data_IF_327365064348
#
_entry.id   IF_327365064348
#
_cell.length_a   1.000
_cell.length_b   1.000
_cell.length_c   1.000
_cell.angle_alpha   90.00
_cell.angle_beta   90.00
_cell.angle_gamma   90.00
#
_symmetry.space_group_name_H-M   'P 1'
#
loop_
_entity.id
_entity.type
_entity.pdbx_description
1 polymer ?
#
# COMPACT_ATOMS: atom_id res chain seq x y z
N UNK A 1 -1.39 -27.32 -5.04
CA UNK A 1 -0.15 -28.32 -3.99
C UNK A 1 0.79 -28.07 -2.83
N UNK A 2 1.30 -26.64 -2.85
CA UNK A 2 2.31 -26.09 -2.10
C UNK A 2 1.18 -25.81 -0.45
N UNK A 3 0.69 -24.54 -0.82
CA UNK A 3 -0.29 -24.42 0.05
C UNK A 3 -1.39 -25.49 0.64
N UNK A 4 -1.67 -26.92 -0.02
CA UNK A 4 -2.08 -27.44 0.49
C UNK A 4 -1.52 -28.35 1.12
N UNK A 5 -0.39 -28.79 0.97
CA UNK A 5 0.81 -29.87 1.72
C UNK A 5 0.97 -29.02 3.20
N UNK A 6 1.24 -27.53 2.78
CA UNK A 6 1.09 -26.58 4.29
C UNK A 6 0.37 -26.87 5.15
N UNK A 7 -0.91 -26.62 4.69
CA UNK A 7 -2.22 -26.46 5.57
C UNK A 7 -2.06 -28.20 6.42
N UNK A 8 -2.00 -29.15 5.90
CA UNK A 8 -1.55 -30.38 6.39
C UNK A 8 -0.74 -30.76 7.48
N UNK A 9 0.24 -29.68 7.40
CA UNK A 9 1.15 -29.33 8.75
C UNK A 9 1.02 -29.45 9.86
N UNK A 10 -0.26 -28.39 10.34
CA UNK A 10 -0.30 -27.67 10.84
C UNK A 10 0.18 -26.83 11.56
N UNK A 11 1.45 -26.33 10.68
CA UNK A 11 2.27 -24.83 11.04
C UNK A 11 1.67 -23.55 10.51
N UNK A 12 0.54 -23.53 10.27
CA UNK A 12 -0.13 -22.74 9.34
C UNK A 12 -1.07 -21.42 9.36
N UNK A 13 -1.32 -21.29 10.54
CA UNK A 13 -1.76 -19.67 10.51
C UNK A 13 -0.62 -18.71 10.36
N UNK A 14 0.74 -18.82 10.71
CA UNK A 14 1.78 -18.09 10.90
C UNK A 14 2.42 -17.82 9.46
N UNK A 15 2.37 -18.74 8.35
CA UNK A 15 2.34 -19.46 7.24
C UNK A 15 1.47 -18.56 6.27
N UNK A 16 0.00 -18.53 6.60
CA UNK A 16 -1.11 -17.74 6.19
C UNK A 16 -0.85 -16.41 6.33
N UNK A 17 -0.91 -15.99 7.46
CA UNK A 17 -0.42 -14.60 7.97
C UNK A 17 0.33 -13.97 7.19
N UNK A 18 1.92 -14.18 7.06
CA UNK A 18 2.78 -14.47 6.35
C UNK A 18 2.84 -14.46 4.71
N UNK A 19 2.04 -14.89 4.16
CA UNK A 19 1.39 -15.22 2.89
C UNK A 19 0.48 -13.89 2.47
N UNK A 20 -0.28 -14.02 3.31
CA UNK A 20 -1.61 -12.80 3.64
C UNK A 20 -0.10 -11.01 3.56
N UNK A 21 0.29 -11.26 4.56
CA UNK A 21 1.48 -10.22 4.79
C UNK A 21 1.91 -9.38 3.94
N UNK A 22 2.45 -10.76 2.73
CA UNK A 22 3.39 -10.51 1.80
C UNK A 22 2.58 -10.07 0.64
N UNK A 23 1.43 -10.28 0.22
CA UNK A 23 0.40 -10.06 -0.50
C UNK A 23 -0.15 -8.60 -0.04
N UNK A 24 -0.11 -8.19 1.16
CA UNK A 24 -0.65 -6.81 1.65
C UNK A 24 0.24 -6.19 1.51
N UNK A 25 2.18 -6.19 1.59
CA UNK A 25 3.08 -5.93 1.11
C UNK A 25 2.87 -5.38 -0.28
N UNK A 26 2.76 -6.63 -1.04
CA UNK A 26 2.76 -6.19 -2.83
C UNK A 26 1.73 -5.07 -3.17
N UNK A 27 0.35 -5.65 -2.10
CA UNK A 27 -0.96 -4.61 -2.83
C UNK A 27 -0.14 -2.99 -2.29
N UNK A 28 0.24 -2.77 -0.89
CA UNK A 28 1.10 -1.53 -0.20
C UNK A 28 2.06 -1.06 -1.31
N UNK A 29 2.68 -1.74 -1.58
CA UNK A 29 3.50 -1.59 -2.95
C UNK A 29 3.13 -1.22 -4.65
N UNK A 30 2.19 -1.98 -4.77
CA UNK A 30 1.10 -1.57 -5.72
C UNK A 30 0.09 -0.91 -5.95
N UNK A 31 -0.28 -0.41 -4.50
CA UNK A 31 -0.89 0.97 -4.19
C UNK A 31 -0.61 2.20 -4.08
N UNK A 32 0.92 2.23 -3.39
CA UNK A 32 2.05 3.71 -3.80
C UNK A 32 2.00 3.63 -5.35
N UNK A 33 1.39 5.02 -5.63
CA UNK A 33 1.77 5.86 -6.93
C UNK A 33 2.99 5.75 -6.80
N UNK A 34 4.14 4.81 -7.85
CA UNK A 34 5.20 5.10 -8.05
C UNK A 34 5.63 6.59 -8.59
N UNK A 35 5.74 7.35 -7.56
CA UNK A 35 5.99 8.87 -7.87
C UNK A 35 7.18 9.13 -8.27
N UNK A 36 8.26 7.62 -8.66
CA UNK A 36 9.52 7.80 -9.05
C UNK A 36 9.63 7.96 -9.95
N UNK A 37 8.68 7.01 -10.89
CA UNK A 37 8.19 6.83 -12.45
C UNK A 37 7.74 7.69 -13.12
N UNK A 38 7.23 9.08 -12.74
CA UNK A 38 6.70 9.94 -13.44
C UNK A 38 8.37 10.35 -13.87
N UNK A 39 8.57 10.32 -15.34
CA UNK A 39 9.43 10.93 -16.15
C UNK A 39 10.46 11.34 -15.54
N UNK A 40 11.81 10.87 -15.49
CA UNK A 40 13.17 11.50 -15.25
C UNK A 40 13.53 12.48 -15.47
N UNK A 41 12.84 13.35 -14.74
CA UNK A 41 12.45 15.19 -14.37
C UNK A 41 14.34 15.66 -14.13
N UNK A 42 15.16 14.50 -14.07
CA UNK A 42 16.14 15.26 -13.84
C UNK A 42 17.49 16.29 -15.00
N UNK A 43 16.39 16.19 -16.11
CA UNK A 43 16.84 17.41 -17.27
C UNK A 43 16.10 18.99 -17.08
N UNK A 44 14.95 18.74 -16.52
CA UNK A 44 14.72 19.95 -15.87
C UNK A 44 14.75 20.63 -14.16
N UNK A 45 15.31 19.48 -13.87
CA UNK A 45 15.67 20.47 -12.43
C UNK A 45 16.91 20.86 -12.18
N UNK A 46 17.69 21.14 -13.44
CA UNK A 46 19.33 22.12 -13.11
C UNK A 46 18.49 23.69 -13.60
N UNK A 47 17.56 24.00 -14.09
CA UNK A 47 17.12 25.21 -14.60
C UNK A 47 17.01 26.46 -12.79
N UNK A 48 17.90 27.09 -12.39
CA UNK A 48 17.56 28.05 -11.74
C UNK A 48 16.64 29.35 -12.14
N UNK A 49 15.34 28.37 -12.81
CA UNK A 49 14.37 29.47 -12.99
C UNK A 49 13.17 28.91 -12.43
N UNK A 50 12.34 29.66 -11.76
CA UNK A 50 10.97 29.17 -11.19
C UNK A 50 10.16 28.87 -12.56
N UNK A 51 9.77 27.94 -12.41
CA UNK A 51 9.21 26.92 -13.44
C UNK A 51 7.72 26.77 -13.30
N UNK A 52 6.23 26.82 -13.86
CA UNK A 52 5.68 26.50 -14.19
C UNK A 52 5.25 24.93 -14.60
N UNK A 53 4.99 23.96 -14.36
CA UNK A 53 4.39 23.14 -15.40
C UNK A 53 2.61 22.78 -15.32
N UNK A 54 2.42 22.14 -16.39
CA UNK A 54 0.86 21.90 -16.80
C UNK A 54 1.03 20.30 -17.27
N UNK A 55 0.58 19.43 -15.95
CA UNK A 55 1.06 18.23 -16.64
C UNK A 55 -0.48 17.33 -16.93
N UNK A 56 -0.75 15.88 -17.70
CA UNK A 56 -1.35 15.01 -17.28
C UNK A 56 -0.34 13.74 -17.32
N UNK A 57 -1.05 12.98 -16.87
CA UNK A 57 -0.83 11.55 -16.20
C UNK A 57 -2.03 10.35 -16.43
N UNK A 58 -1.96 9.79 -17.02
CA UNK A 58 -3.21 8.60 -17.54
C UNK A 58 -2.47 7.22 -17.14
N UNK A 59 -3.05 6.16 -16.07
CA UNK A 59 -2.46 5.08 -15.27
C UNK A 59 -3.47 3.86 -16.07
N UNK A 60 -2.86 2.81 -16.14
CA UNK A 60 -3.99 1.54 -16.52
C UNK A 60 -3.32 0.69 -16.43
N UNK A 61 -4.39 -0.16 -15.47
CA UNK A 61 -3.80 -1.17 -14.74
C UNK A 61 -5.07 -2.46 -14.41
N UNK A 62 -4.62 -3.38 -14.99
CA UNK A 62 -5.45 -4.97 -14.49
C UNK A 62 -4.53 -5.97 -13.80
N UNK A 63 -5.45 -6.12 -12.56
CA UNK A 63 -5.30 -7.23 -11.51
C UNK A 63 -6.64 -8.58 -12.00
N UNK A 64 -5.70 -9.89 -11.82
CA UNK A 64 -6.58 -10.72 -12.45
C UNK A 64 -6.22 -12.05 -11.26
N UNK A 65 -7.10 -12.45 -10.06
CA UNK A 65 -6.86 -13.45 -9.53
C UNK A 65 -7.72 -14.89 -10.23
N UNK A 66 -6.96 -15.96 -10.56
CA UNK A 66 -8.11 -16.72 -10.87
C UNK A 66 -7.48 -17.89 -10.12
N UNK A 67 -8.61 -19.00 -9.28
CA UNK A 67 -8.20 -20.04 -8.45
C UNK A 67 -9.42 -21.19 -9.30
N UNK A 68 -8.35 -22.36 -9.14
CA UNK A 68 -8.76 -23.44 -9.59
C UNK A 68 -8.71 -24.73 -9.48
N UNK A 69 -9.53 -25.62 -9.24
CA UNK A 69 -9.21 -26.65 -8.27
C UNK A 69 -10.43 -27.98 -8.77
N UNK A 70 -9.86 -29.56 -8.90
CA UNK A 70 -10.52 -30.28 -8.89
C UNK A 70 -10.89 -31.06 -7.81
N UNK A 71 -12.36 -31.34 -7.32
CA UNK A 71 -12.20 -31.88 -6.05
C UNK A 71 -12.97 -33.37 -6.24
N UNK A 72 -12.26 -34.72 -6.45
CA UNK A 72 -12.21 -35.34 -7.03
C UNK A 72 -12.71 -36.68 -5.98
N UNK A 73 -12.45 -36.36 -4.48
CA UNK A 73 -12.23 -37.13 -3.10
C UNK A 73 -13.30 -36.33 -2.22
N UNK A 74 -13.54 -36.80 -0.91
CA UNK A 74 -14.20 -36.99 -0.27
C UNK A 74 -13.19 -35.64 0.83
N UNK A 75 -11.83 -35.82 0.90
CA UNK A 75 -10.89 -35.26 1.48
C UNK A 75 -11.01 -33.70 1.37
N UNK A 76 -11.03 -33.57 -0.32
CA UNK A 76 -11.08 -31.86 -0.52
C UNK A 76 -12.50 -31.28 -0.50
N UNK A 77 -13.54 -32.69 -0.21
CA UNK A 77 -14.88 -31.99 0.41
C UNK A 77 -14.70 -31.50 1.63
N UNK A 78 -14.51 -32.23 2.44
CA UNK A 78 -14.20 -32.22 3.85
C UNK A 78 -13.52 -30.55 4.22
N UNK A 79 -12.40 -30.78 3.74
CA UNK A 79 -11.31 -29.41 3.49
C UNK A 79 -11.89 -28.07 3.35
N UNK A 80 -13.18 -28.08 2.35
CA UNK A 80 -14.16 -26.94 1.69
C UNK A 80 -15.25 -26.93 2.74
N UNK A 81 -15.10 -28.06 4.13
CA UNK A 81 -16.59 -27.94 4.41
C UNK A 81 -17.80 -28.02 3.99
N UNK A 82 -17.56 -28.63 2.70
CA UNK A 82 -19.18 -28.67 1.92
C UNK A 82 -19.53 -27.41 1.61
N UNK A 83 -18.68 -26.22 1.27
CA UNK A 83 -19.14 -25.14 1.30
C UNK A 83 -19.25 -24.90 -0.52
N UNK A 84 -20.11 -25.39 -1.32
CA UNK A 84 -19.99 -25.24 -2.92
C UNK A 84 -21.34 -24.50 -2.96
N UNK A 85 -21.28 -23.10 -3.80
CA UNK A 85 -21.99 -22.48 -4.21
C UNK A 85 -22.51 -22.52 -5.79
N UNK A 86 -21.29 -22.88 -6.29
CA UNK A 86 -21.19 -22.88 -7.69
C UNK A 86 -20.96 -24.27 -8.55
N UNK A 87 -20.18 -25.42 -7.86
CA UNK A 87 -20.07 -26.31 -8.01
C UNK A 87 -19.72 -27.51 -7.62
N UNK A 88 -20.02 -28.61 -7.23
CA UNK A 88 -19.26 -29.28 -5.81
C UNK A 88 -17.73 -30.41 -6.47
N UNK A 89 -17.67 -30.17 -7.80
CA UNK A 89 -16.84 -31.28 -8.24
C UNK A 89 -15.45 -30.70 -9.01
N UNK A 90 -15.96 -28.84 -8.90
CA UNK A 90 -14.95 -28.28 -9.70
C UNK A 90 -14.90 -26.74 -9.02
N UNK A 91 -14.02 -26.15 -9.02
CA UNK A 91 -13.53 -24.73 -8.84
C UNK A 91 -13.15 -23.96 -9.58
N UNK A 92 -13.93 -22.87 -10.22
CA UNK A 92 -13.23 -22.27 -11.34
C UNK A 92 -13.54 -20.45 -10.99
N UNK A 93 -12.72 -19.76 -9.89
CA UNK A 93 -13.13 -19.02 -9.76
C UNK A 93 -12.28 -17.77 -10.58
N UNK A 94 -12.75 -16.71 -10.62
CA UNK A 94 -11.87 -15.61 -11.60
C UNK A 94 -12.45 -14.27 -10.84
N UNK A 95 -11.51 -13.45 -10.57
CA UNK A 95 -11.56 -12.20 -9.84
C UNK A 95 -10.95 -11.21 -10.93
N UNK A 96 -11.42 -9.92 -11.22
CA UNK A 96 -10.42 -9.05 -12.28
C UNK A 96 -10.74 -7.59 -11.89
N UNK A 97 -10.00 -6.22 -11.62
CA UNK A 97 -10.10 -5.27 -11.75
C UNK A 97 -9.66 -4.68 -12.38
N UNK A 98 -9.83 -4.34 -13.82
CA UNK A 98 -9.35 -2.89 -14.41
C UNK A 98 -9.49 -1.51 -13.88
N UNK A 99 -8.78 -1.16 -13.80
CA UNK A 99 -8.42 0.55 -13.34
C UNK A 99 -8.08 1.65 -14.21
N UNK A 100 -8.68 2.67 -14.43
CA UNK A 100 -8.00 3.71 -15.40
C UNK A 100 -8.22 4.75 -14.69
N UNK A 101 -7.01 5.27 -14.35
CA UNK A 101 -7.00 7.15 -13.23
C UNK A 101 -6.33 8.06 -14.46
N UNK A 102 -6.93 9.06 -14.30
CA UNK A 102 -6.17 10.07 -15.07
C UNK A 102 -5.81 11.33 -14.22
N UNK A 103 -4.73 11.87 -14.51
CA UNK A 103 -4.35 12.88 -13.01
C UNK A 103 -4.07 14.37 -14.11
N UNK A 104 -4.48 15.34 -13.60
CA UNK A 104 -3.74 16.84 -14.35
C UNK A 104 -3.76 17.45 -13.19
N UNK A 105 -2.08 17.98 -13.32
CA UNK A 105 -1.47 18.73 -12.16
C UNK A 105 -1.03 20.12 -12.77
N UNK A 106 -0.81 21.21 -11.69
CA UNK A 106 -0.19 22.04 -11.96
C UNK A 106 1.29 21.86 -11.12
N UNK A 107 2.54 21.68 -11.20
CA UNK A 107 3.99 21.84 -10.69
C UNK A 107 4.35 23.18 -10.72
N UNK A 108 4.73 23.71 -9.37
CA UNK A 108 5.27 24.89 -9.60
C UNK A 108 6.52 24.87 -8.42
N UNK A 109 7.34 24.74 -9.37
CA UNK A 109 9.38 25.11 -8.86
C UNK A 109 9.78 26.07 -8.26
N UNK A 110 9.46 26.74 -7.29
CA UNK A 110 9.97 28.48 -7.33
C UNK A 110 11.13 28.47 -6.79
N UNK A 111 12.07 28.92 -7.12
CA UNK A 111 13.48 29.20 -7.00
C UNK A 111 14.51 28.49 -6.81
N UNK A 112 14.53 27.86 -5.94
CA UNK A 112 16.23 26.89 -5.99
C UNK A 112 15.84 25.49 -5.05
N UNK A 113 16.63 24.48 -5.66
CA UNK A 113 16.22 23.11 -5.59
C UNK A 113 16.74 23.36 -3.81
N UNK A 114 17.48 23.85 -3.34
CA UNK A 114 17.92 23.95 -1.74
C UNK A 114 16.81 24.80 -1.27
N UNK A 115 16.01 25.55 -1.66
CA UNK A 115 14.45 26.09 -0.94
C UNK A 115 13.72 25.51 -0.16
N UNK A 116 13.24 25.92 0.88
CA UNK A 116 12.26 25.86 2.11
C UNK A 116 11.06 24.73 1.57
N UNK A 117 11.14 25.15 0.05
CA UNK A 117 9.76 24.95 -0.57
C UNK A 117 10.67 24.74 -1.84
N UNK A 118 11.08 23.35 -2.78
CA UNK A 118 11.39 23.20 -3.92
C UNK A 118 10.49 22.78 -4.77
N UNK A 119 9.21 22.23 -4.27
CA UNK A 119 8.42 21.64 -5.27
C UNK A 119 6.84 22.00 -4.53
N UNK A 120 5.85 22.23 -5.50
CA UNK A 120 4.68 22.25 -5.03
C UNK A 120 3.86 21.83 -6.07
N UNK A 121 3.31 20.44 -6.30
CA UNK A 121 2.22 19.71 -7.10
C UNK A 121 0.78 19.51 -6.44
N UNK A 122 -0.01 20.51 -7.22
CA UNK A 122 -1.78 20.32 -6.79
C UNK A 122 -2.29 19.86 -8.01
N UNK A 123 -3.32 18.90 -7.68
CA UNK A 123 -3.65 18.30 -8.82
C UNK A 123 -5.33 18.01 -8.51
N UNK A 124 -6.11 17.48 -9.23
CA UNK A 124 -7.23 17.08 -9.87
C UNK A 124 -7.23 15.13 -10.49
N UNK A 125 -7.72 14.42 -10.22
CA UNK A 125 -7.89 12.67 -10.39
C UNK A 125 -8.85 12.27 -10.54
N UNK A 126 -9.45 11.39 -11.90
CA UNK A 126 -10.62 10.63 -12.31
C UNK A 126 -10.08 9.06 -12.32
N UNK A 127 -10.52 8.54 -11.15
CA UNK A 127 -10.15 6.58 -11.15
C UNK A 127 -11.67 6.27 -11.16
N UNK A 128 -11.26 5.66 -12.65
CA UNK A 128 -12.19 4.53 -13.21
C UNK A 128 -12.01 3.11 -12.93
N UNK A 129 -12.71 2.34 -11.94
CA UNK A 129 -12.29 1.06 -12.00
C UNK A 129 -13.51 0.06 -11.74
N UNK A 130 -13.57 -1.24 -12.64
CA UNK A 130 -14.08 -2.14 -13.04
C UNK A 130 -13.88 -3.53 -12.51
N UNK A 131 -14.56 -3.90 -11.06
CA UNK A 131 -14.35 -4.89 -10.63
C UNK A 131 -15.45 -6.18 -11.54
N UNK A 132 -14.82 -7.56 -12.06
CA UNK A 132 -15.57 -8.59 -12.33
C UNK A 132 -15.26 -9.49 -11.72
N UNK A 133 -16.20 -10.04 -11.18
CA UNK A 133 -16.93 -11.41 -10.40
C UNK A 133 -16.94 -12.45 -11.85
N UNK A 134 -16.20 -13.78 -11.67
CA UNK A 134 -16.44 -14.83 -12.89
C UNK A 134 -17.96 -15.26 -12.50
N UNK A 135 -19.02 -15.32 -13.01
CA UNK A 135 -19.86 -16.36 -13.10
C UNK A 135 -20.52 -17.36 -13.74
N UNK A 136 -20.45 -18.29 -13.63
CA UNK A 136 -20.65 -19.37 -14.35
C UNK A 136 -21.87 -19.94 -15.33
N UNK A 137 -22.77 -19.48 -14.00
CA UNK A 137 -24.69 -19.87 -14.90
C UNK A 137 -24.96 -18.48 -14.73
N UNK A 138 -26.17 -18.30 -16.05
CA UNK A 138 -26.56 -17.35 -16.49
C UNK A 138 -27.57 -17.29 -15.05
N UNK A 139 -28.00 -18.15 -14.43
CA UNK A 139 -28.95 -18.22 -13.43
C UNK A 139 -28.67 -16.93 -12.12
N UNK A 140 -27.34 -17.08 -12.01
CA UNK A 140 -26.81 -15.77 -10.90
C UNK A 140 -27.28 -14.47 -10.89
N UNK A 141 -28.57 -13.92 -10.46
CA UNK A 141 -28.97 -12.41 -10.37
C UNK A 141 -27.91 -11.43 -9.94
N UNK A 142 -27.59 -10.70 -10.87
CA UNK A 142 -26.80 -9.37 -10.93
C UNK A 142 -25.94 -9.56 -12.04
N UNK A 143 -25.68 -8.09 -12.36
CA UNK A 143 -24.45 -8.58 -13.14
C UNK A 143 -22.81 -8.51 -12.41
N UNK A 144 -21.76 -9.17 -13.45
CA UNK A 144 -21.16 -9.88 -13.38
C UNK A 144 -19.65 -8.87 -13.23
N UNK A 145 -20.04 -7.38 -13.49
CA UNK A 145 -19.39 -6.37 -13.33
C UNK A 145 -20.02 -5.16 -12.27
N UNK A 146 -18.57 -4.39 -11.86
CA UNK A 146 -19.19 -3.09 -11.13
C UNK A 146 -18.42 -2.11 -11.67
N UNK A 147 -19.09 -1.15 -12.34
CA UNK A 147 -18.11 0.31 -12.35
C UNK A 147 -18.13 1.28 -11.99
N UNK A 148 -17.26 1.80 -10.71
CA UNK A 148 -17.04 2.95 -9.99
C UNK A 148 -16.05 3.69 -10.82
N UNK A 149 -16.75 4.91 -10.36
CA UNK A 149 -15.86 6.20 -10.78
C UNK A 149 -15.19 6.81 -9.17
N UNK A 150 -14.28 7.28 -8.53
CA UNK A 150 -13.99 7.94 -8.25
C UNK A 150 -13.33 9.51 -8.52
N UNK A 151 -13.37 10.73 -7.89
CA UNK A 151 -12.69 11.81 -8.05
C UNK A 151 -12.18 12.44 -6.93
N UNK A 152 -10.70 12.94 -7.27
CA UNK A 152 -10.12 13.62 -5.59
C UNK A 152 -9.47 14.50 -6.12
N UNK A 153 -8.81 14.93 -5.26
CA UNK A 153 -7.96 16.00 -5.38
C UNK A 153 -6.76 15.87 -4.53
N UNK A 154 -5.29 16.40 -4.90
CA UNK A 154 -4.22 16.10 -4.01
C UNK A 154 -3.15 16.95 -4.46
N UNK A 155 -2.70 16.89 -3.29
CA UNK A 155 -1.51 18.16 -3.47
C UNK A 155 -0.55 17.31 -2.72
N UNK A 156 1.01 17.87 -3.12
CA UNK A 156 2.54 17.37 -2.71
C UNK A 156 3.09 18.20 -2.58
N UNK A 157 4.02 18.61 -1.58
CA UNK A 157 4.79 19.85 -1.57
C UNK A 157 6.82 19.20 -1.21
N UNK A 158 7.59 19.65 -1.63
CA UNK A 158 8.84 19.09 -1.15
C UNK A 158 9.83 20.37 -0.80
N UNK A 159 10.54 20.03 0.01
CA UNK A 159 11.59 21.40 -0.05
C UNK A 159 12.84 20.55 1.37
N UNK A 160 13.56 21.79 1.22
CA UNK A 160 15.05 21.07 2.06
C UNK A 160 15.40 22.74 2.73
N UNK A 161 15.66 22.48 3.64
CA UNK A 161 16.76 24.01 4.39
C UNK A 161 18.20 23.63 4.37
N UNK A 162 19.02 24.29 3.31
CA UNK A 162 20.39 23.57 3.52
C UNK A 162 20.69 22.48 3.01
N UNK A 163 21.89 21.72 3.69
CA UNK A 163 22.39 20.39 3.71
C UNK A 163 21.35 19.41 5.29
N UNK A 164 20.54 20.50 6.01
CA UNK A 164 20.61 20.17 7.40
C UNK A 164 19.36 19.61 7.18
N UNK A 165 18.23 19.75 6.72
CA UNK A 165 16.92 19.35 7.11
C UNK A 165 16.10 19.34 5.12
N UNK A 166 15.55 18.65 5.12
CA UNK A 166 14.78 17.72 4.01
C UNK A 166 13.54 17.53 4.66
N UNK A 167 12.41 17.49 3.52
CA UNK A 167 11.01 17.29 4.14
C UNK A 167 10.51 17.09 2.66
N UNK A 168 9.34 16.21 3.03
CA UNK A 168 8.52 15.81 1.90
C UNK A 168 6.78 15.59 2.91
N UNK A 169 5.52 15.91 1.78
CA UNK A 169 4.38 15.89 2.66
C UNK A 169 3.38 15.63 1.04
N UNK A 170 2.59 14.61 1.10
CA UNK A 170 1.48 14.63 0.41
C UNK A 170 -0.04 14.43 0.51
N UNK A 171 -0.93 15.16 0.37
CA UNK A 171 -2.22 14.63 0.94
C UNK A 171 -2.95 14.25 -0.57
N UNK A 172 -4.19 13.66 -0.35
CA UNK A 172 -5.58 13.21 -1.13
C UNK A 172 -6.47 13.26 -0.26
N UNK A 173 -7.22 13.81 -0.95
CA UNK A 173 -8.74 13.74 -0.47
C UNK A 173 -10.02 13.45 -1.27
N UNK A 174 -10.64 12.07 -1.50
CA UNK A 174 -11.56 11.72 -2.69
C UNK A 174 -12.81 12.31 -2.10
N UNK A 175 -13.63 13.41 -3.42
CA UNK A 175 -14.51 14.19 -2.87
C UNK A 175 -15.88 13.36 -3.71
N UNK A 176 -15.54 12.67 -4.36
CA UNK A 176 -17.07 12.21 -5.22
C UNK A 176 -16.61 10.44 -5.40
N UNK A 177 -17.84 10.03 -5.16
CA UNK A 177 -18.03 8.50 -5.83
C UNK A 177 -17.61 7.41 -4.79
N UNK A 178 -17.42 6.22 -5.22
CA UNK A 178 -16.93 4.75 -4.59
C UNK A 178 -16.40 5.35 -3.07
N UNK A 179 -15.15 6.02 -3.28
CA UNK A 179 -14.08 6.33 -2.66
C UNK A 179 -14.40 7.80 -1.64
N UNK A 180 -15.41 8.31 -1.51
CA UNK A 180 -16.10 9.54 -1.35
C UNK A 180 -15.51 9.80 -0.13
N UNK A 181 -15.22 10.68 0.39
CA UNK A 181 -14.26 11.11 1.74
C UNK A 181 -13.22 10.25 2.02
N UNK A 182 -12.59 9.54 1.60
CA UNK A 182 -11.21 8.99 1.37
C UNK A 182 -10.37 9.98 1.55
N UNK A 183 -9.51 9.42 2.70
CA UNK A 183 -8.52 10.89 2.42
C UNK A 183 -6.93 9.93 3.03
N UNK A 184 -6.11 10.72 2.95
CA UNK A 184 -4.52 9.97 2.78
C UNK A 184 -3.39 11.03 2.98
N UNK A 185 -3.06 11.27 4.10
CA UNK A 185 -1.99 12.30 4.58
C UNK A 185 -0.30 11.78 4.59
N UNK A 186 0.73 11.97 4.22
CA UNK A 186 1.69 11.49 4.19
C UNK A 186 2.71 12.32 4.49
N UNK A 187 3.84 12.90 5.51
CA UNK A 187 4.67 13.51 5.66
C UNK A 187 5.90 13.02 5.92
N UNK A 188 7.25 13.14 5.26
CA UNK A 188 8.45 12.91 5.72
C UNK A 188 9.24 13.87 5.95
N UNK A 189 9.83 13.74 6.84
CA UNK A 189 11.17 14.71 7.41
C UNK A 189 12.56 14.09 7.88
N UNK A 190 13.37 14.38 7.49
CA UNK A 190 15.00 14.46 8.05
C UNK A 190 15.78 15.29 8.43
N UNK A 191 16.61 15.17 9.27
CA UNK A 191 17.24 15.85 10.37
C UNK A 191 18.92 15.65 10.17
N UNK A 192 19.47 16.65 9.57
CA UNK A 192 20.84 16.13 9.36
C UNK A 192 22.19 16.68 10.06
N UNK A 193 22.36 16.05 10.68
CA UNK A 193 23.55 16.99 12.21
C UNK A 193 24.82 15.98 11.38
N UNK A 194 26.09 17.60 11.84
CA UNK A 194 27.00 17.11 10.96
C UNK A 194 28.10 17.17 12.52
N UNK A 195 28.22 16.50 13.43
CA UNK A 195 28.93 16.37 15.05
C UNK A 195 30.42 16.88 14.57
N UNK A 196 30.76 16.37 13.28
CA UNK A 196 32.72 16.48 13.39
C UNK A 196 32.55 17.61 11.92
N UNK A 197 34.13 17.91 12.13
CA UNK A 197 34.57 18.88 10.70
C UNK A 197 34.64 17.83 9.81
N UNK A 198 35.65 16.46 10.20
CA UNK A 198 35.71 15.55 9.38
C UNK A 198 34.94 14.57 8.59
N UNK A 199 33.83 14.86 9.39
CA UNK A 199 32.55 13.73 8.80
C UNK A 199 31.67 14.16 8.34
N UNK A 200 31.56 15.68 7.03
CA UNK A 200 31.12 16.44 6.13
C UNK A 200 30.15 15.12 5.33
N UNK A 201 31.00 13.77 5.04
CA UNK A 201 30.37 13.35 4.36
C UNK A 201 29.37 11.92 5.05
N UNK A 202 29.00 11.67 6.03
CA UNK A 202 28.48 11.35 6.98
C UNK A 202 27.97 11.83 7.75
N UNK A 203 26.44 12.02 8.10
CA UNK A 203 25.75 13.18 8.81
C UNK A 203 25.08 11.68 10.07
N UNK A 204 24.61 12.09 10.42
CA UNK A 204 23.87 11.54 11.67
C UNK A 204 22.28 11.87 11.27
N UNK A 205 21.66 11.15 10.49
CA UNK A 205 20.28 11.31 9.64
C UNK A 205 19.03 10.94 11.28
N UNK A 206 18.74 11.81 11.43
CA UNK A 206 16.91 11.43 12.31
C UNK A 206 15.97 11.57 10.93
N UNK A 207 15.31 10.61 10.92
CA UNK A 207 14.10 10.41 10.40
C UNK A 207 13.35 10.53 10.84
N UNK A 208 11.50 10.70 10.21
CA UNK A 208 10.50 10.90 10.92
C UNK A 208 9.34 10.86 9.68
N UNK A 209 8.59 9.86 10.13
CA UNK A 209 7.38 9.25 8.93
C UNK A 209 6.02 10.14 9.81
N UNK A 210 5.33 10.60 9.08
CA UNK A 210 4.13 10.41 9.64
C UNK A 210 3.07 10.16 8.44
N UNK A 211 1.86 9.50 8.69
CA UNK A 211 0.98 8.82 7.64
C UNK A 211 -0.91 8.51 8.22
N UNK A 212 -1.50 9.23 7.77
CA UNK A 212 -2.87 9.05 8.00
C UNK A 212 -3.89 8.88 7.08
N UNK A 213 -4.43 8.11 7.52
CA UNK A 213 -5.26 7.66 6.04
C UNK A 213 -6.64 6.95 7.06
N UNK A 214 -8.00 7.03 6.17
CA UNK A 214 -9.48 6.65 6.33
C UNK A 214 -9.52 6.49 4.69
N UNK A 215 -10.04 5.49 4.28
CA UNK A 215 -10.06 4.35 3.25
C UNK A 215 -11.21 3.59 3.16
N UNK A 216 -11.83 4.09 2.49
CA UNK A 216 -13.19 2.90 1.61
C UNK A 216 -12.35 1.11 1.61
N UNK A 217 -12.66 -0.08 2.25
CA UNK A 217 -12.56 -0.83 1.67
C UNK A 217 -12.31 -1.83 0.80
N UNK A 218 -11.64 -2.15 0.11
CA UNK A 218 -11.74 -3.17 -1.23
C UNK A 218 -13.59 -3.24 -1.66
N UNK A 219 -13.73 -3.30 -2.53
CA UNK A 219 -14.71 -4.42 -3.29
C UNK A 219 -14.94 -5.17 -2.72
N UNK A 220 -13.74 -6.49 -2.99
CA UNK A 220 -13.89 -7.60 -2.63
C UNK A 220 -14.23 -8.09 -1.52
N UNK A 221 -13.62 -7.20 -0.88
CA UNK A 221 -13.72 -7.25 1.28
C UNK A 221 -14.91 -6.82 1.13
N UNK A 222 -15.92 -6.31 0.79
CA UNK A 222 -16.99 -5.92 0.99
C UNK A 222 -18.50 -7.08 0.36
N UNK A 223 -18.05 -7.48 -1.19
CA UNK A 223 -18.58 -7.84 -2.12
C UNK A 223 -17.94 -9.26 -2.49
N UNK A 224 -18.09 -10.54 -2.39
CA UNK A 224 -17.14 -11.55 -2.96
C UNK A 224 -18.21 -12.90 -3.29
N UNK A 225 -18.45 -13.34 -4.55
CA UNK A 225 -19.12 -14.49 -5.07
C UNK A 225 -18.18 -15.33 -5.73
N UNK A 226 -17.95 -16.39 -5.04
CA UNK A 226 -16.53 -17.18 -5.57
C UNK A 226 -17.41 -18.78 -5.36
N UNK A 227 -16.92 -19.99 -5.86
CA UNK A 227 -17.48 -20.72 -5.11
C UNK A 227 -17.77 -21.78 -4.01
N UNK A 228 -16.56 -21.05 -3.06
CA UNK A 228 -16.54 -21.31 -1.74
C UNK A 228 -16.64 -20.30 -0.69
N UNK A 229 -16.49 -18.87 -1.38
CA UNK A 229 -17.34 -17.86 -0.59
C UNK A 229 -17.98 -17.10 -0.93
N UNK A 230 -18.43 -16.75 -0.21
CA UNK A 230 -19.96 -15.57 -0.46
C UNK A 230 -19.93 -14.32 0.57
N UNK A 231 -20.02 -13.39 0.28
CA UNK A 231 -20.60 -12.70 1.40
C UNK A 231 -20.95 -10.96 0.73
N UNK A 232 -21.72 -10.56 0.85
CA UNK A 232 -21.85 -9.18 1.30
C UNK A 232 -22.38 -7.89 2.52
N UNK A 233 -21.13 -7.00 2.23
CA UNK A 233 -20.81 -6.34 3.66
C UNK A 233 -20.82 -5.40 3.22
N UNK A 234 -21.56 -4.75 4.79
CA UNK A 234 -21.42 -3.07 4.12
C UNK A 234 -20.25 -2.80 5.47
N UNK A 235 -19.43 -2.69 5.19
CA UNK A 235 -18.06 -2.30 6.36
C UNK A 235 -17.78 -0.84 6.17
N UNK A 236 -17.26 -0.32 7.63
CA UNK A 236 -17.32 1.25 7.59
C UNK A 236 -15.89 1.30 6.76
N UNK A 237 -15.18 2.85 7.13
CA UNK A 237 -13.82 3.36 6.30
C UNK A 237 -12.89 2.51 7.43
N UNK A 238 -12.00 1.91 6.61
CA UNK A 238 -10.46 1.73 7.37
C UNK A 238 -9.68 3.26 7.69
N UNK A 239 -9.53 3.04 9.14
CA UNK A 239 -8.43 4.54 9.57
C UNK A 239 -7.27 3.72 9.97
N UNK A 240 -6.16 4.74 9.40
CA UNK A 240 -4.96 4.18 9.65
C UNK A 240 -4.27 5.28 9.95
N UNK A 241 -3.19 5.67 11.56
CA UNK A 241 -2.50 6.63 11.65
C UNK A 241 -1.14 5.64 12.03
N UNK A 242 -0.18 6.10 11.41
CA UNK A 242 1.40 5.94 11.95
C UNK A 242 2.52 6.78 11.73
N UNK A 243 2.96 6.46 12.97
CA UNK A 243 4.14 7.41 13.31
C UNK A 243 5.56 6.79 13.43
N UNK A 244 6.66 6.55 12.49
CA UNK A 244 8.03 6.15 12.82
C UNK A 244 8.99 7.11 13.21
N UNK A 245 10.10 6.89 14.06
CA UNK A 245 11.19 7.85 14.09
C UNK A 245 12.19 6.76 13.79
N UNK A 246 13.50 7.35 13.35
CA UNK A 246 14.73 6.61 13.38
C UNK A 246 15.75 7.23 13.32
N UNK A 247 16.99 6.75 13.82
CA UNK A 247 18.10 7.30 13.46
C UNK A 247 18.98 6.44 13.00
N UNK A 248 19.79 7.26 11.66
CA UNK A 248 20.94 6.60 10.59
C UNK A 248 21.73 7.06 11.52
N UNK A 249 23.52 6.30 11.52
CA UNK A 249 24.43 6.75 11.94
C UNK A 249 25.49 6.00 10.92
N UNK A 250 25.91 6.58 9.85
CA UNK A 250 26.53 6.15 8.86
C UNK A 250 27.73 5.49 9.36
N UNK A 251 28.59 6.22 9.98
CA UNK A 251 29.87 6.32 10.44
C UNK A 251 29.60 4.96 10.86
N UNK A 252 28.51 4.65 12.35
CA UNK A 252 28.91 3.25 13.00
C UNK A 252 28.17 1.56 12.31
N UNK A 253 27.78 2.13 10.76
CA UNK A 253 26.63 1.30 9.94
C UNK A 253 26.05 0.83 11.16
N UNK A 254 24.83 1.81 11.47
CA UNK A 254 24.26 1.43 12.54
C UNK A 254 22.69 2.46 11.97
N UNK A 255 21.83 1.53 12.21
CA UNK A 255 19.83 1.79 11.58
C UNK A 255 19.45 1.74 12.79
N UNK A 256 18.90 2.85 13.83
CA UNK A 256 17.68 2.24 14.42
C UNK A 256 15.78 3.22 14.42
N UNK A 257 15.28 2.45 14.15
CA UNK A 257 14.05 2.75 13.94
C UNK A 257 13.14 2.40 14.93
N UNK A 258 11.66 2.84 15.39
CA UNK A 258 10.74 2.47 15.91
C UNK A 258 9.75 3.49 15.92
N UNK A 259 8.46 2.65 15.20
CA UNK A 259 7.24 2.74 14.65
C UNK A 259 5.92 2.45 15.60
N UNK A 260 4.91 3.31 15.64
CA UNK A 260 3.42 3.07 16.79
C UNK A 260 2.38 3.66 15.55
N UNK A 261 1.53 2.48 15.26
CA UNK A 261 0.78 2.81 14.11
C UNK A 261 -0.38 2.17 14.76
N UNK A 262 -1.77 2.55 14.59
CA UNK A 262 -3.26 2.86 14.90
C UNK A 262 -4.29 2.39 13.76
N UNK A 263 -4.57 1.39 13.99
CA UNK A 263 -5.85 0.86 13.23
C UNK A 263 -7.07 0.23 13.68
N UNK A 264 -8.00 1.13 12.93
CA UNK A 264 -9.50 1.35 13.25
C UNK A 264 -9.54 0.47 12.10
N UNK A 265 -11.45 0.21 12.15
CA UNK A 265 -12.31 -0.69 11.41
C UNK A 265 -11.24 -1.65 10.46
N UNK A 266 -10.02 -2.23 10.96
CA UNK A 266 -9.06 -3.44 10.10
C UNK A 266 -10.09 -4.38 9.77
N UNK A 267 -9.80 -5.15 8.65
CA UNK A 267 -10.71 -6.06 7.99
C UNK A 267 -9.78 -7.32 8.38
N UNK A 268 -10.20 -8.26 9.03
CA UNK A 268 -9.46 -9.73 8.86
C UNK A 268 -10.42 -10.93 8.21
N UNK A 269 -9.92 -12.19 7.85
CA UNK A 269 -10.41 -13.06 7.66
C UNK A 269 -10.59 -14.42 9.00
N UNK A 270 -11.77 -14.56 9.17
CA UNK A 270 -11.99 -15.40 10.22
C UNK A 270 -11.53 -17.02 9.62
N UNK A 271 -11.39 -18.05 10.91
CA UNK A 271 -11.20 -18.88 10.66
C UNK A 271 -11.86 -20.09 9.46
N UNK A 272 -12.70 -19.28 9.05
CA UNK A 272 -13.44 -19.76 7.88
C UNK A 272 -13.22 -19.25 6.35
N UNK A 273 -12.70 -18.36 6.36
CA UNK A 273 -12.05 -17.17 5.57
C UNK A 273 -12.57 -16.42 5.13
N UNK A 274 -14.13 -16.00 5.82
CA UNK A 274 -14.73 -15.23 5.85
C UNK A 274 -14.34 -13.46 6.03
N UNK A 275 -14.68 -12.17 5.30
CA UNK A 275 -14.22 -11.57 5.98
C UNK A 275 -15.21 -11.11 7.03
N UNK A 276 -14.66 -9.88 8.11
CA UNK A 276 -15.14 -9.87 9.40
C UNK A 276 -14.10 -8.42 9.16
N UNK A 277 -15.04 -7.03 10.03
CA UNK A 277 -14.18 -6.07 10.33
C UNK A 277 -14.38 -6.17 11.98
N UNK A 278 -12.93 -5.89 12.16
CA UNK A 278 -13.16 -5.10 13.90
C UNK A 278 -13.33 -4.05 14.67
N UNK A 279 -14.34 -4.17 15.50
CA UNK A 279 -14.83 -2.98 16.08
C UNK A 279 -14.50 -2.16 17.37
N UNK A 280 -13.05 -3.03 17.32
CA UNK A 280 -12.22 -2.04 18.33
C UNK A 280 -10.72 -1.75 18.10
N UNK A 281 -10.54 -0.87 17.74
CA UNK A 281 -9.16 -0.24 17.74
C UNK A 281 -7.84 -1.01 17.90
N UNK A 282 -6.79 -1.37 17.07
CA UNK A 282 -6.09 -2.14 17.18
C UNK A 282 -4.90 -1.37 17.07
N UNK A 283 -3.71 -1.63 18.17
CA UNK A 283 -2.35 -0.36 17.76
C UNK A 283 -1.50 -1.61 17.72
N UNK A 284 -0.39 -1.14 17.23
CA UNK A 284 0.89 -2.13 16.46
C UNK A 284 2.38 -1.02 16.42
N UNK A 285 3.10 -1.91 17.54
CA UNK A 285 4.20 -1.31 17.90
C UNK A 285 5.52 -2.15 17.18
N UNK A 286 6.42 -1.31 16.67
CA UNK A 286 7.40 -2.72 15.92
C UNK A 286 8.71 -1.40 16.17
N UNK A 287 9.65 -2.25 16.16
CA UNK A 287 11.37 -1.53 16.38
C UNK A 287 12.65 -2.53 15.85
N UNK A 288 13.19 -1.65 14.97
CA UNK A 288 14.32 -2.58 14.29
C UNK A 288 15.32 -2.11 14.95
N UNK A 289 16.26 -2.93 15.34
CA UNK A 289 17.90 -2.42 14.79
C UNK A 289 18.74 -3.29 14.22
N UNK A 290 19.51 -2.26 13.25
CA UNK A 290 20.30 -2.63 12.32
C UNK A 290 21.66 -2.27 12.79
N UNK A 291 22.95 -3.07 12.59
CA UNK A 291 24.29 -2.68 13.10
C UNK A 291 25.10 -3.51 12.28
N UNK A 292 25.89 -3.03 11.29
CA UNK A 292 27.07 -4.25 10.63
C UNK A 292 28.31 -3.90 11.33
N UNK A 293 29.29 -4.94 11.38
CA UNK A 293 30.25 -5.09 11.78
C UNK A 293 31.35 -5.54 10.44
N UNK A 294 32.56 -4.68 10.40
CA UNK A 294 33.57 -5.60 9.71
C UNK A 294 35.00 -5.76 10.05
N UNK A 295 35.03 -7.14 10.78
CA UNK A 295 36.21 -7.91 11.26
C UNK A 295 36.94 -7.99 10.07
N UNK A 296 38.19 -7.63 9.71
CA UNK A 296 39.23 -8.12 8.82
C UNK A 296 38.64 -8.10 7.32
N UNK A 297 38.61 -9.67 6.85
CA UNK A 297 37.85 -9.65 5.51
C UNK A 297 36.35 -9.51 5.63
N UNK A 298 35.76 -9.82 6.74
CA UNK A 298 35.01 -10.79 7.22
C UNK A 298 33.87 -9.84 7.36
N UNK A 299 32.70 -9.45 6.88
CA UNK A 299 31.35 -8.48 6.85
C UNK A 299 30.03 -9.11 7.82
N UNK A 300 29.64 -9.22 9.07
CA UNK A 300 28.54 -9.45 9.63
C UNK A 300 27.40 -8.17 9.78
N UNK A 301 26.43 -9.05 8.82
CA UNK A 301 25.32 -7.65 9.32
C UNK A 301 24.21 -8.70 10.59
N UNK A 302 24.19 -7.75 11.18
CA UNK A 302 22.96 -8.10 12.35
C UNK A 302 22.06 -6.90 12.41
N UNK A 303 20.44 -8.22 12.14
CA UNK A 303 19.32 -7.18 12.02
C UNK A 303 18.50 -7.70 13.38
N UNK A 304 17.78 -7.41 14.10
CA UNK A 304 16.84 -7.37 15.20
C UNK A 304 15.45 -6.41 15.13
#
# INVERSE_FOLDING_TARGET
KVVRDSILAGEDSLAIAAVLAEIEKEKLQAAQPDETKAVSDSALMNSDITTAFIGHSSEYSVFRKTYEDNITDDFGREFYGDRFYINPTRSKDSLRVMRFENRFFIRLQPWKSDGIISKLDVGVGDKLANYYTFKPLDYLEGASNKIMNSMYLYSGARGQYDKYFEWDAFGKYTFLGYEANDFTLNANATFKIYPFRKARKSPIEFKGHFETSLKEPDYYQQHLFTNHFKWDNDFGKISTTKVEGGVNIPRWDMDAAFGYALLANNIYYDTLGIARQNSKPMSVMSASLRKDFQVGKMHFENRA
#
